data_IF_731670367322
#
_entry.id   IF_731670367322
#
_cell.length_a   1.000
_cell.length_b   1.000
_cell.length_c   1.000
_cell.angle_alpha   90.00
_cell.angle_beta   90.00
_cell.angle_gamma   90.00
#
_symmetry.space_group_name_H-M   'P 1'
#
loop_
_entity.id
_entity.type
_entity.pdbx_description
1 polymer ?
#
# COMPACT_ATOMS: atom_id res chain seq x y z
N UNK A 1 9.58 8.27 -7.47
CA UNK A 1 8.59 6.91 -8.61
C UNK A 1 7.41 7.43 -8.10
N UNK A 2 6.29 7.07 -9.19
CA UNK A 2 4.88 7.86 -9.38
C UNK A 2 3.94 6.09 -9.03
N UNK A 3 4.70 5.76 -7.62
CA UNK A 3 3.97 4.65 -7.10
C UNK A 3 2.74 5.49 -6.33
N UNK A 4 1.61 4.79 -6.05
CA UNK A 4 0.41 5.38 -5.06
C UNK A 4 -0.49 4.15 -4.97
N UNK A 5 -1.05 4.07 -3.61
CA UNK A 5 -2.11 2.91 -3.21
C UNK A 5 -3.78 3.39 -3.55
N UNK A 6 -4.53 2.46 -2.71
CA UNK A 6 -6.03 2.84 -3.34
C UNK A 6 -6.68 3.86 -2.80
N UNK A 7 -6.23 4.83 -1.66
CA UNK A 7 -6.50 6.28 -1.55
C UNK A 7 -6.69 7.14 -2.86
N UNK A 8 -5.21 6.68 -3.59
CA UNK A 8 -5.32 8.37 -5.00
C UNK A 8 -6.27 7.51 -5.41
N UNK A 9 -6.55 6.65 -5.80
CA UNK A 9 -7.61 5.40 -6.96
C UNK A 9 -8.84 5.73 -6.71
N UNK A 10 -9.11 5.74 -5.20
CA UNK A 10 -10.50 6.44 -4.75
C UNK A 10 -10.74 7.73 -4.49
N UNK A 11 -9.53 8.71 -4.60
CA UNK A 11 -9.79 10.19 -4.66
C UNK A 11 -10.12 10.61 -6.15
N UNK A 12 -9.13 9.87 -7.31
CA UNK A 12 -9.23 10.48 -8.36
C UNK A 12 -10.32 9.81 -9.37
N UNK A 13 -10.93 8.74 -9.04
CA UNK A 13 -11.92 8.24 -9.89
C UNK A 13 -13.37 7.78 -9.15
N UNK A 14 -14.11 6.83 -9.39
CA UNK A 14 -15.37 6.29 -8.93
C UNK A 14 -15.12 4.58 -9.19
N UNK A 15 -14.18 4.23 -9.65
CA UNK A 15 -13.55 2.81 -9.67
C UNK A 15 -13.86 1.94 -8.01
N UNK A 16 -13.79 2.57 -7.28
CA UNK A 16 -13.77 1.52 -5.78
C UNK A 16 -15.13 1.94 -5.27
N UNK A 17 -16.51 2.58 -6.11
CA UNK A 17 -17.87 2.35 -5.50
C UNK A 17 -18.04 1.40 -5.23
N UNK A 18 -18.29 0.45 -7.12
CA UNK A 18 -18.75 -1.14 -6.14
C UNK A 18 -17.37 -2.08 -6.46
N UNK A 19 -16.48 -1.61 -5.99
CA UNK A 19 -15.04 -2.71 -5.51
C UNK A 19 -15.35 -4.03 -4.84
N UNK A 20 -14.96 -4.82 -5.19
CA UNK A 20 -15.30 -5.88 -3.69
C UNK A 20 -14.37 -5.86 -2.76
N UNK A 21 -12.91 -4.17 -3.18
CA UNK A 21 -12.32 -4.50 -2.29
C UNK A 21 -12.07 -2.94 -1.52
N UNK A 22 -11.86 -2.54 -0.24
CA UNK A 22 -11.72 -1.28 0.38
C UNK A 22 -10.50 -0.41 0.46
N UNK A 23 -10.60 0.64 -0.33
CA UNK A 23 -9.39 1.22 -0.55
C UNK A 23 -9.02 1.40 0.85
N UNK A 24 -9.18 1.99 2.05
CA UNK A 24 -9.11 2.37 2.98
C UNK A 24 -8.04 1.07 3.95
N UNK A 25 -8.61 -0.30 3.62
CA UNK A 25 -7.83 -1.63 4.22
C UNK A 25 -6.61 -1.87 3.48
N UNK A 26 -6.00 -2.14 4.19
CA UNK A 26 -4.09 -2.76 3.68
C UNK A 26 -4.24 -4.33 4.47
N UNK A 27 -4.94 -4.85 5.20
CA UNK A 27 -4.84 -6.41 5.62
C UNK A 27 -6.74 -6.54 5.43
N UNK A 28 -6.84 -8.59 5.47
CA UNK A 28 -7.63 -8.99 5.35
C UNK A 28 -8.53 -9.13 3.87
N UNK A 29 -9.15 -10.24 4.02
CA UNK A 29 -9.70 -10.58 2.65
C UNK A 29 -9.95 -9.12 1.24
N UNK A 30 -11.09 -8.53 2.27
CA UNK A 30 -11.49 -7.20 1.54
C UNK A 30 -10.70 -6.02 1.45
N UNK A 31 -8.79 -6.60 1.92
CA UNK A 31 -8.05 -5.11 1.63
C UNK A 31 -7.97 -4.97 -0.04
N UNK A 32 -7.74 -3.79 -0.62
CA UNK A 32 -7.02 -3.24 -1.61
C UNK A 32 -5.80 -3.62 -2.04
N UNK A 33 -5.77 -4.60 -2.81
CA UNK A 33 -4.18 -5.01 -3.48
C UNK A 33 -3.85 -3.67 -3.75
N UNK A 34 -3.96 -2.31 -3.90
CA UNK A 34 -3.41 -1.62 -4.42
C UNK A 34 -2.51 -0.91 -3.01
N UNK A 35 -3.57 -0.34 -1.58
CA UNK A 35 -3.08 -0.14 -0.52
C UNK A 35 -1.92 -0.98 0.32
N UNK A 36 -2.31 -2.46 -0.07
CA UNK A 36 -1.28 -3.09 0.72
C UNK A 36 -0.13 -3.22 -0.26
N UNK A 37 -0.32 -3.39 -1.64
CA UNK A 37 1.20 -3.26 -2.59
C UNK A 37 1.83 -2.35 -1.85
N UNK A 38 1.10 -1.05 -2.24
CA UNK A 38 1.74 0.11 -1.93
C UNK A 38 3.14 0.12 -0.82
N UNK A 39 2.56 -0.43 0.60
CA UNK A 39 3.22 -0.49 1.17
C UNK A 39 4.34 -1.69 1.56
N UNK A 40 3.89 -2.81 0.98
CA UNK A 40 5.02 -3.96 0.57
C UNK A 40 5.90 -3.85 -0.61
N UNK A 41 5.65 -2.74 -1.62
CA UNK A 41 6.63 -1.95 -2.47
C UNK A 41 7.58 -1.13 -1.43
N UNK A 42 7.12 -0.05 -0.57
CA UNK A 42 7.68 0.45 -0.10
C UNK A 42 8.90 0.23 1.12
N UNK A 43 8.38 -1.26 1.72
CA UNK A 43 9.50 -1.37 2.31
C UNK A 43 10.24 -2.35 1.45
N UNK A 44 10.17 -3.41 0.46
CA UNK A 44 10.89 -4.14 -0.82
C UNK A 44 11.79 -3.16 -0.44
N UNK A 45 11.54 -1.72 -1.56
CA UNK A 45 12.34 -0.58 -1.51
C UNK A 45 13.08 0.61 -0.46
N UNK A 46 12.65 0.58 0.04
CA UNK A 46 13.38 1.22 1.52
C UNK A 46 14.16 2.14 1.48
N UNK A 47 15.85 1.19 1.22
CA UNK A 47 16.92 2.24 1.20
C UNK A 47 16.87 2.82 0.00
N UNK A 48 16.52 2.67 -0.80
CA UNK A 48 16.42 3.58 -2.06
C UNK A 48 15.22 5.12 -1.57
N UNK A 49 14.18 4.67 -1.21
CA UNK A 49 12.58 5.26 -1.36
C UNK A 49 13.42 6.17 -0.42
N UNK A 50 13.90 6.25 1.01
CA UNK A 50 14.11 6.85 2.17
C UNK A 50 15.58 8.05 1.66
N UNK A 51 16.50 8.18 0.62
CA UNK A 51 17.12 8.70 0.25
C UNK A 51 17.18 9.93 -0.31
N UNK A 52 15.88 9.32 -0.83
CA UNK A 52 14.72 10.38 -1.86
C UNK A 52 14.01 11.34 -1.25
N UNK A 53 14.56 12.40 -1.48
CA UNK A 53 13.59 13.72 -0.45
C UNK A 53 11.60 13.60 -1.11
N UNK A 54 11.36 13.67 -2.23
CA UNK A 54 10.18 13.00 -2.54
C UNK A 54 9.30 11.72 -1.71
N UNK A 55 10.34 10.86 -1.67
CA UNK A 55 9.28 9.72 -0.97
C UNK A 55 9.66 9.46 0.16
N UNK A 56 10.60 9.86 0.91
CA UNK A 56 11.58 9.75 2.36
C UNK A 56 10.44 9.49 3.40
N UNK A 57 9.29 10.30 3.22
CA UNK A 57 7.99 10.48 3.92
C UNK A 57 7.13 9.51 4.26
N UNK A 58 7.28 9.27 2.66
CA UNK A 58 6.23 7.14 2.39
C UNK A 58 7.09 6.33 3.53
N UNK A 59 8.48 6.29 3.33
CA UNK A 59 8.72 5.62 4.16
C UNK A 59 8.96 5.42 5.89
N UNK A 60 9.13 7.02 6.61
CA UNK A 60 8.81 7.29 7.74
C UNK A 60 7.16 7.21 8.17
N UNK A 61 6.13 6.99 7.08
CA UNK A 61 4.60 6.97 7.77
C UNK A 61 4.31 5.22 7.51
N UNK A 62 5.52 4.38 6.54
CA UNK A 62 5.27 2.93 6.74
C UNK A 62 5.98 2.79 7.95
N UNK A 63 6.72 3.07 8.59
CA UNK A 63 7.68 2.71 9.85
C UNK A 63 6.74 3.44 11.15
N UNK A 64 5.36 3.48 10.83
CA UNK A 64 4.60 4.21 11.96
C UNK A 64 3.33 3.07 11.68
N UNK A 65 3.47 2.52 10.87
CA UNK A 65 2.32 1.26 10.54
C UNK A 65 2.44 0.75 11.65
N UNK A 66 1.51 -0.18 12.74
CA UNK A 66 0.99 -0.98 13.66
C UNK A 66 0.48 -2.37 12.92
N UNK A 67 0.96 -2.44 11.50
CA UNK A 67 -0.18 -3.20 10.67
C UNK A 67 0.47 -3.82 9.79
N UNK A 68 2.35 -3.49 9.77
CA UNK A 68 2.85 -3.80 8.95
C UNK A 68 3.55 -5.03 8.49
N UNK A 69 3.69 -5.69 9.54
CA UNK A 69 3.91 -6.82 9.68
C UNK A 69 2.96 -7.82 9.14
N UNK A 70 1.72 -7.76 9.55
CA UNK A 70 0.77 -8.57 9.06
C UNK A 70 0.41 -8.14 7.26
N UNK A 71 0.41 -6.76 6.96
CA UNK A 71 0.86 -6.63 5.11
C UNK A 71 1.77 -7.21 4.71
N UNK A 72 2.40 -7.20 4.84
CA UNK A 72 4.14 -8.28 4.15
C UNK A 72 3.86 -9.54 4.57
N UNK A 73 3.20 -9.95 5.31
CA UNK A 73 3.39 -11.61 5.48
C UNK A 73 1.88 -12.00 4.06
N UNK A 74 1.02 -10.88 4.01
CA UNK A 74 -0.24 -11.17 2.96
C UNK A 74 0.26 -11.00 1.83
N UNK A 75 0.67 -9.62 1.72
CA UNK A 75 1.33 -9.55 0.17
C UNK A 75 2.44 -10.62 -0.23
N UNK A 76 3.21 -11.35 0.94
CA UNK A 76 3.93 -12.24 0.46
C UNK A 76 3.14 -13.67 -0.40
N UNK A 77 2.34 -13.83 0.26
CA UNK A 77 1.50 -15.33 0.04
C UNK A 77 -0.01 -14.80 -1.03
N UNK A 78 -0.04 -13.44 -1.64
CA UNK A 78 -1.03 -13.18 -2.64
C UNK A 78 -0.87 -13.59 -4.00
N UNK A 79 -1.34 -14.51 -4.62
CA UNK A 79 -1.17 -15.23 -6.06
C UNK A 79 -2.50 -14.69 -6.34
N UNK A 80 -3.26 -14.03 -6.34
CA UNK A 80 -4.97 -13.02 -7.31
C UNK A 80 -4.94 -11.77 -6.44
N UNK A 81 -5.02 -11.16 -7.38
CA UNK A 81 -5.71 -9.29 -7.28
C UNK A 81 -7.06 -9.13 -7.93
#
# INVERSE_FOLDING_TARGET
PYTSGGAYINKMSDHCGDCEFDPKKRVGDDACPFTAGYWAFTHRHRDMLARNNRTRRAVSSMDRLGDLEAVLEQESARDRF
#
